data_IF_059260649676
#
_entry.id   IF_059260649676
#
_cell.length_a   1.000
_cell.length_b   1.000
_cell.length_c   1.000
_cell.angle_alpha   90.00
_cell.angle_beta   90.00
_cell.angle_gamma   90.00
#
_symmetry.space_group_name_H-M   'P 1'
#
loop_
_entity.id
_entity.type
_entity.pdbx_description
1 polymer ?
#
# COMPACT_ATOMS: atom_id res chain seq x y z
N UNK A 1 4.87 38.04 14.92
CA UNK A 1 5.32 37.60 13.41
C UNK A 1 5.17 36.16 13.43
N UNK A 2 4.38 35.79 12.74
CA UNK A 2 4.00 34.23 12.19
C UNK A 2 4.84 33.22 11.68
N UNK A 3 5.08 32.48 12.24
CA UNK A 3 6.14 31.45 11.72
C UNK A 3 5.30 29.75 11.44
N UNK A 4 5.82 28.96 10.57
CA UNK A 4 5.43 27.93 10.49
C UNK A 4 6.41 26.82 10.46
N UNK A 5 6.25 25.83 10.50
CA UNK A 5 6.92 24.30 10.73
C UNK A 5 7.13 23.62 9.62
N UNK A 6 8.06 23.12 9.38
CA UNK A 6 8.48 21.92 7.85
C UNK A 6 8.15 20.74 8.14
N UNK A 7 7.10 19.54 8.09
CA UNK A 7 7.02 18.51 8.81
C UNK A 7 6.68 17.39 7.41
N UNK A 8 7.61 16.26 8.11
CA UNK A 8 6.87 14.99 6.81
C UNK A 8 6.06 14.12 7.58
N UNK A 9 5.32 14.13 7.73
CA UNK A 9 4.31 13.45 8.57
C UNK A 9 3.01 12.56 7.56
N UNK A 10 3.37 11.09 7.76
CA UNK A 10 2.46 10.46 7.29
C UNK A 10 1.38 10.23 7.81
N UNK A 11 -0.07 10.66 7.62
CA UNK A 11 -1.29 10.23 8.58
C UNK A 11 -1.38 8.54 8.37
N UNK A 12 -1.49 8.14 9.35
CA UNK A 12 -1.07 6.54 9.31
C UNK A 12 -2.56 5.93 9.24
N UNK A 13 -3.55 6.56 9.28
CA UNK A 13 -5.01 6.23 9.17
C UNK A 13 -5.03 5.98 7.55
N UNK A 14 -4.69 7.21 7.16
CA UNK A 14 -4.57 6.84 5.47
C UNK A 14 -3.89 5.93 4.62
N UNK A 15 -2.76 5.84 5.36
CA UNK A 15 -1.81 4.90 5.03
C UNK A 15 -2.56 3.37 5.16
N UNK A 16 -3.27 3.00 6.52
CA UNK A 16 -3.77 1.90 6.61
C UNK A 16 -5.15 1.78 5.51
N UNK A 17 -5.67 2.51 5.56
CA UNK A 17 -7.03 3.10 4.32
C UNK A 17 -6.38 2.40 3.16
N UNK A 18 -5.09 3.05 2.28
CA UNK A 18 -4.18 2.55 1.36
C UNK A 18 -3.77 1.36 0.70
N UNK A 19 -3.29 0.76 2.23
CA UNK A 19 -3.25 -0.66 2.18
C UNK A 19 -4.76 -1.61 2.15
N UNK A 20 -5.62 -1.34 3.00
CA UNK A 20 -6.96 -1.90 2.51
C UNK A 20 -7.02 -2.07 1.31
N UNK A 21 -7.25 -0.96 0.54
CA UNK A 21 -7.79 -0.75 -0.34
C UNK A 21 -6.84 -1.39 -1.51
N UNK A 22 -4.93 -2.05 -1.27
CA UNK A 22 -4.50 -2.51 -2.15
C UNK A 22 -4.64 -4.25 -2.14
N UNK A 23 -4.99 -4.38 -1.01
CA UNK A 23 -5.20 -5.81 -0.72
C UNK A 23 -6.82 -6.38 -0.69
N UNK A 24 -7.90 -5.64 -1.04
CA UNK A 24 -8.93 -5.70 -1.73
C UNK A 24 -8.65 -5.72 -3.07
N UNK A 25 -7.76 -4.59 -3.82
CA UNK A 25 -7.73 -4.65 -5.77
C UNK A 25 -6.74 -6.53 -6.12
N UNK A 26 -6.19 -6.66 -5.27
CA UNK A 26 -5.24 -8.05 -5.34
C UNK A 26 -6.20 -9.02 -5.48
N UNK A 27 -6.97 -9.38 -4.28
CA UNK A 27 -8.00 -9.72 -3.93
C UNK A 27 -9.00 -9.95 -5.41
N UNK A 28 -9.43 -9.14 -5.80
CA UNK A 28 -10.35 -9.38 -6.89
C UNK A 28 -9.91 -9.72 -8.20
N UNK A 29 -8.65 -9.23 -8.34
CA UNK A 29 -7.93 -9.80 -9.64
C UNK A 29 -7.56 -10.97 -10.15
N UNK A 30 -8.21 -11.36 -11.24
CA UNK A 30 -7.87 -12.79 -11.26
C UNK A 30 -6.37 -13.55 -11.73
N UNK A 31 -5.34 -12.23 -11.43
CA UNK A 31 -4.33 -13.01 -11.49
C UNK A 31 -3.34 -13.11 -10.50
N UNK A 32 -4.09 -12.85 -9.33
CA UNK A 32 -3.50 -13.12 -8.36
C UNK A 32 -4.43 -14.28 -7.41
N UNK A 33 -5.52 -14.56 -8.23
CA UNK A 33 -6.15 -15.72 -8.14
C UNK A 33 -5.58 -17.04 -7.63
N UNK A 34 -6.10 -17.28 -6.30
CA UNK A 34 -5.04 -18.77 -5.70
C UNK A 34 -3.75 -18.45 -5.62
N UNK A 35 -3.22 -17.60 -5.65
CA UNK A 35 -1.96 -16.79 -5.04
C UNK A 35 -2.46 -16.32 -3.98
N UNK A 36 -1.42 -16.57 -3.02
CA UNK A 36 -1.08 -16.21 -1.50
C UNK A 36 -0.67 -15.32 -1.59
N UNK A 37 -1.02 -13.97 -2.09
CA UNK A 37 -0.95 -12.45 -2.17
C UNK A 37 -1.56 -11.46 -0.95
N UNK A 38 -0.82 -11.24 -0.48
CA UNK A 38 -1.07 -10.18 0.27
C UNK A 38 -0.15 -9.02 1.00
N UNK A 39 -0.82 -7.74 1.62
CA UNK A 39 0.27 -6.31 1.67
C UNK A 39 -0.63 -6.26 3.89
N UNK A 40 0.80 -6.70 4.14
CA UNK A 40 0.74 -6.64 5.87
C UNK A 40 1.19 -5.37 6.12
N UNK A 41 0.74 -4.28 7.26
CA UNK A 41 1.25 -3.08 7.70
C UNK A 41 1.70 -3.37 9.39
N UNK A 42 2.96 -3.30 9.53
CA UNK A 42 3.27 -3.44 10.89
C UNK A 42 4.03 -2.21 11.26
N UNK A 43 3.40 -1.20 12.05
CA UNK A 43 3.45 -0.22 12.50
C UNK A 43 3.92 0.69 11.32
N UNK A 44 5.47 1.48 10.94
CA UNK A 44 5.60 2.33 9.66
C UNK A 44 6.52 1.26 8.55
N UNK A 45 6.12 -0.07 8.43
CA UNK A 45 6.82 -1.12 7.66
C UNK A 45 5.41 -1.84 7.06
N UNK A 46 5.19 -2.01 5.31
CA UNK A 46 4.68 -2.39 4.85
C UNK A 46 5.71 -3.39 4.27
N UNK A 47 4.94 -5.00 4.64
CA UNK A 47 5.58 -6.10 3.97
C UNK A 47 4.93 -6.67 2.63
N UNK A 48 4.73 -7.36 1.64
CA UNK A 48 4.31 -7.14 0.00
C UNK A 48 4.67 -9.16 -0.11
N UNK A 49 3.87 -9.98 0.82
CA UNK A 49 4.19 -11.21 0.20
C UNK A 49 3.16 -11.71 -1.25
N UNK A 50 3.98 -12.62 -2.06
CA UNK A 50 3.96 -12.97 -3.42
C UNK A 50 4.39 -14.39 -3.64
N UNK A 51 3.92 -14.93 -4.70
CA UNK A 51 4.62 -16.53 -5.14
C UNK A 51 5.75 -15.79 -6.15
N UNK A 52 5.95 -14.94 -6.63
CA UNK A 52 6.81 -14.42 -7.93
C UNK A 52 7.56 -13.13 -8.02
N UNK A 53 8.35 -12.74 -8.12
CA UNK A 53 8.50 -11.29 -8.56
C UNK A 53 8.03 -10.94 -9.53
N UNK A 54 7.69 -11.03 -10.43
CA UNK A 54 6.78 -10.27 -10.89
C UNK A 54 5.40 -10.38 -10.16
N UNK A 55 4.95 -10.81 -9.65
CA UNK A 55 3.45 -10.40 -8.92
C UNK A 55 4.06 -9.57 -7.95
N UNK A 56 5.40 -9.29 -6.85
CA UNK A 56 5.80 -8.15 -6.29
C UNK A 56 5.81 -7.01 -7.29
N UNK A 57 6.21 -7.05 -8.42
CA UNK A 57 6.40 -5.87 -9.23
C UNK A 57 4.87 -5.34 -9.53
N UNK A 58 4.10 -6.10 -9.64
CA UNK A 58 2.53 -5.63 -10.09
C UNK A 58 1.90 -5.36 -8.70
N UNK A 59 1.87 -5.68 -7.19
CA UNK A 59 1.34 -5.48 -6.65
C UNK A 59 2.17 -4.28 -5.64
N UNK A 60 3.35 -3.91 -5.93
CA UNK A 60 3.89 -2.51 -5.50
C UNK A 60 3.28 -0.64 -6.43
N UNK A 61 3.53 -1.40 -7.77
CA UNK A 61 2.39 -0.88 -8.78
C UNK A 61 1.12 -0.14 -8.09
N UNK A 62 0.27 -1.50 -7.68
CA UNK A 62 -0.87 -1.01 -6.65
C UNK A 62 -0.84 0.01 -6.13
N UNK A 63 -0.24 -0.37 -5.10
CA UNK A 63 0.11 -0.19 -3.66
C UNK A 63 1.07 1.44 -3.78
N UNK A 64 1.68 1.91 -4.54
CA UNK A 64 1.74 3.27 -4.93
C UNK A 64 0.60 3.65 -5.47
N UNK A 65 0.02 3.31 -6.03
CA UNK A 65 -1.37 4.09 -7.05
C UNK A 65 -2.33 4.08 -5.86
N UNK A 66 -2.61 3.42 -4.60
CA UNK A 66 -3.47 3.69 -3.98
C UNK A 66 -2.67 4.90 -3.08
N UNK A 67 -1.77 4.68 -2.26
CA UNK A 67 -0.83 5.78 -1.91
C UNK A 67 -1.24 7.05 -2.41
N UNK A 68 -0.93 7.24 -3.56
CA UNK A 68 -0.75 8.48 -4.06
C UNK A 68 -2.28 9.35 -4.36
N UNK A 69 -3.24 8.50 -4.66
CA UNK A 69 -5.21 8.49 -4.49
C UNK A 69 -5.28 9.44 -3.11
N UNK A 70 -4.45 8.73 -2.03
CA UNK A 70 -5.21 9.38 -0.43
C UNK A 70 -3.85 10.53 -0.34
N UNK A 71 -3.06 10.74 -0.77
CA UNK A 71 -2.00 11.85 -0.78
C UNK A 71 -0.93 11.20 0.65
N UNK A 72 -0.82 10.09 0.49
CA UNK A 72 0.80 9.51 0.91
C UNK A 72 1.84 9.48 0.23
#
# INVERSE_FOLDING_TARGET
MPSFDVVSEVDMHELGNAVDQANREVNTRFDFKGADAHFEVSGTEITLAAENEFQLQQMMDILQKKMVKRGV
#
